data_IF_852159094194
#
_entry.id   IF_852159094194
#
_cell.length_a   1.000
_cell.length_b   1.000
_cell.length_c   1.000
_cell.angle_alpha   90.00
_cell.angle_beta   90.00
_cell.angle_gamma   90.00
#
_symmetry.space_group_name_H-M   'P 1'
#
loop_
_entity.id
_entity.type
_entity.pdbx_description
1 polymer ?
#
# COMPACT_ATOMS: atom_id res chain seq x y z
N UNK A 1 -1.17 62.30 17.74
CA UNK A 1 -1.05 61.11 18.36
C UNK A 1 0.07 60.28 18.53
N UNK A 2 0.88 60.71 19.69
CA UNK A 2 1.97 60.55 19.87
C UNK A 2 2.21 59.32 21.47
N UNK A 3 3.50 58.65 20.92
CA UNK A 3 3.93 57.46 21.44
C UNK A 3 4.32 57.76 22.88
N UNK A 4 3.58 57.21 24.01
CA UNK A 4 4.85 56.63 24.86
C UNK A 4 4.41 55.53 25.38
N UNK A 5 5.11 54.99 26.42
CA UNK A 5 6.35 54.65 26.89
C UNK A 5 7.00 53.60 26.59
N UNK A 6 8.66 53.34 27.16
CA UNK A 6 9.50 52.45 27.82
C UNK A 6 9.38 52.55 29.08
N UNK A 7 9.30 51.73 29.74
CA UNK A 7 10.02 51.08 30.99
C UNK A 7 11.15 50.30 31.00
N UNK A 8 12.41 50.46 31.54
CA UNK A 8 13.56 49.38 31.54
C UNK A 8 13.81 49.25 32.91
N UNK A 9 14.44 47.83 33.12
CA UNK A 9 15.20 47.86 34.11
C UNK A 9 15.05 46.49 35.47
N UNK A 10 15.96 46.68 36.52
CA UNK A 10 16.21 45.01 36.40
C UNK A 10 16.41 44.74 37.88
N UNK A 11 17.12 43.39 37.72
CA UNK A 11 17.61 43.07 39.02
C UNK A 11 16.50 41.64 40.01
N UNK A 12 16.52 40.27 39.84
CA UNK A 12 17.21 39.44 40.17
C UNK A 12 16.76 38.87 41.44
N UNK A 13 16.42 37.60 41.45
CA UNK A 13 16.03 36.34 42.45
C UNK A 13 16.21 35.16 41.91
N UNK A 14 17.52 34.16 41.62
CA UNK A 14 17.00 32.97 41.82
C UNK A 14 15.94 32.27 41.84
N UNK A 15 15.58 31.04 41.39
CA UNK A 15 15.19 29.77 41.71
C UNK A 15 15.31 29.19 40.31
N UNK A 16 16.19 28.18 41.16
CA UNK A 16 16.69 27.06 40.65
C UNK A 16 15.18 25.88 39.45
N UNK A 17 14.74 25.82 38.84
CA UNK A 17 14.01 24.37 38.06
C UNK A 17 15.19 23.76 37.35
N UNK A 18 15.62 22.64 37.45
CA UNK A 18 16.37 21.61 36.56
C UNK A 18 15.50 21.35 35.63
N UNK A 19 15.54 22.16 34.42
CA UNK A 19 14.62 21.37 32.93
C UNK A 19 15.85 19.91 32.62
N UNK A 20 15.05 18.42 32.76
CA UNK A 20 15.60 17.38 32.21
C UNK A 20 15.80 17.47 30.71
N UNK A 21 16.72 17.39 30.21
CA UNK A 21 16.88 17.03 28.67
C UNK A 21 16.09 15.76 28.83
N UNK A 22 15.14 15.55 28.23
CA UNK A 22 14.60 14.45 27.61
C UNK A 22 14.75 14.28 26.55
N UNK A 23 15.80 13.38 26.06
CA UNK A 23 16.24 12.85 24.96
C UNK A 23 14.99 12.37 23.87
N UNK A 24 14.98 12.09 22.81
CA UNK A 24 13.81 11.84 22.08
C UNK A 24 13.10 10.31 22.25
N UNK A 25 12.30 10.06 22.00
CA UNK A 25 11.24 9.07 21.30
C UNK A 25 10.48 9.89 20.16
N UNK A 26 10.81 9.93 18.94
CA UNK A 26 10.89 8.64 18.49
C UNK A 26 9.68 7.65 18.61
N UNK A 27 8.66 8.33 17.69
CA UNK A 27 7.18 8.06 17.53
C UNK A 27 7.70 6.17 17.14
N UNK A 28 7.73 5.32 17.91
CA UNK A 28 7.71 3.47 17.49
C UNK A 28 6.35 3.86 17.22
N UNK A 29 6.05 4.09 15.78
CA UNK A 29 5.32 3.51 14.97
C UNK A 29 5.57 2.10 15.41
N UNK A 30 5.03 1.27 16.10
CA UNK A 30 4.59 0.21 16.58
C UNK A 30 4.11 -0.58 15.22
N UNK A 31 5.38 -1.52 14.51
CA UNK A 31 5.06 -2.15 13.38
C UNK A 31 4.41 -3.24 14.41
N UNK A 32 3.04 -3.08 14.07
CA UNK A 32 2.22 -4.28 14.97
C UNK A 32 2.45 -5.13 13.67
N UNK A 33 2.71 -6.15 14.40
CA UNK A 33 3.04 -7.60 13.60
C UNK A 33 1.36 -8.35 13.68
N UNK A 34 0.65 -7.59 13.39
CA UNK A 34 -0.90 -8.04 12.95
C UNK A 34 -1.09 -8.61 11.77
N UNK A 35 -1.57 -9.72 11.67
CA UNK A 35 -2.05 -10.12 10.42
C UNK A 35 -1.92 -9.26 9.47
N UNK A 36 -3.24 -8.05 9.32
CA UNK A 36 -3.26 -7.03 8.12
C UNK A 36 -1.85 -6.23 7.74
N UNK A 37 -1.17 -6.23 8.52
CA UNK A 37 0.15 -5.85 8.18
C UNK A 37 0.56 -6.47 6.80
N UNK A 38 0.79 -8.19 7.41
CA UNK A 38 1.21 -8.91 6.10
C UNK A 38 0.30 -9.36 5.22
N UNK A 39 -1.00 -9.01 4.97
CA UNK A 39 -2.32 -9.04 4.15
C UNK A 39 -2.11 -7.59 3.19
N UNK A 40 -1.72 -6.86 3.07
CA UNK A 40 -1.47 -5.56 2.90
C UNK A 40 0.11 -5.62 1.66
N UNK A 41 0.91 -5.91 2.64
CA UNK A 41 2.23 -5.51 2.18
C UNK A 41 2.48 -6.72 1.36
N UNK A 42 1.81 -7.52 1.08
CA UNK A 42 1.46 -8.98 -0.25
C UNK A 42 0.99 -8.10 -1.63
N UNK A 43 -0.11 -7.59 -1.50
CA UNK A 43 -0.59 -6.62 -2.22
C UNK A 43 0.20 -5.63 -2.47
N UNK A 44 0.92 -4.86 -1.80
CA UNK A 44 1.59 -3.60 -2.03
C UNK A 44 2.61 -4.12 -2.90
N UNK A 45 3.33 -5.38 -2.67
CA UNK A 45 4.94 -5.90 -3.61
C UNK A 45 4.40 -6.16 -4.83
N UNK A 46 2.95 -6.68 -5.37
CA UNK A 46 2.07 -6.84 -6.27
C UNK A 46 1.54 -5.36 -7.03
N UNK A 47 1.26 -4.31 -6.16
CA UNK A 47 1.75 -3.25 -7.49
C UNK A 47 2.37 -2.41 -7.66
N UNK A 48 4.27 -2.11 -6.63
CA UNK A 48 4.99 -1.74 -7.55
C UNK A 48 5.56 -3.01 -8.34
N UNK A 49 5.60 -4.04 -8.08
CA UNK A 49 6.23 -5.10 -9.44
C UNK A 49 5.47 -4.87 -10.29
N UNK A 50 3.96 -4.29 -10.64
CA UNK A 50 3.27 -4.63 -11.87
C UNK A 50 3.26 -3.08 -12.54
N UNK A 51 3.28 -2.00 -11.56
CA UNK A 51 4.03 -1.04 -12.27
C UNK A 51 5.13 -0.39 -12.80
N UNK A 52 6.05 -1.16 -12.11
CA UNK A 52 7.53 -1.32 -12.12
C UNK A 52 7.48 -1.92 -13.78
N UNK A 53 6.73 -3.05 -13.86
CA UNK A 53 6.67 -3.85 -15.15
C UNK A 53 6.28 -3.39 -16.25
N UNK A 54 5.04 -2.54 -15.70
CA UNK A 54 3.99 -1.47 -17.18
C UNK A 54 4.80 -0.81 -17.52
N UNK A 55 6.00 0.24 -16.57
CA UNK A 55 6.57 1.23 -16.93
C UNK A 55 8.09 1.21 -17.33
N UNK A 56 8.60 0.06 -17.56
CA UNK A 56 9.99 -0.45 -17.78
C UNK A 56 9.25 -0.94 -19.52
N UNK A 57 8.60 -1.75 -18.96
CA UNK A 57 7.75 -2.40 -21.06
C UNK A 57 6.64 -1.88 -21.53
N UNK A 58 6.70 -0.60 -20.70
CA UNK A 58 4.81 -0.11 -21.82
C UNK A 58 4.21 -0.96 -22.00
N UNK A 59 3.81 -1.74 -20.71
CA UNK A 59 3.04 -2.81 -22.00
C UNK A 59 3.05 -3.82 -20.14
N UNK A 60 1.09 -4.41 -20.37
CA UNK A 60 0.52 -4.44 -18.66
C UNK A 60 1.48 -6.12 -18.97
N UNK A 61 1.71 -6.62 -17.50
CA UNK A 61 2.04 -8.10 -17.49
C UNK A 61 1.30 -9.20 -17.80
N UNK A 62 1.73 -9.76 -18.25
CA UNK A 62 0.58 -11.06 -18.96
C UNK A 62 0.66 -12.22 -17.99
N UNK A 63 1.82 -12.52 -17.84
CA UNK A 63 2.28 -13.48 -16.61
C UNK A 63 3.22 -13.39 -15.19
N UNK A 64 3.50 -14.00 -14.48
CA UNK A 64 4.52 -13.52 -13.47
C UNK A 64 6.08 -13.69 -14.13
N UNK A 65 5.89 -14.27 -15.08
CA UNK A 65 7.22 -14.05 -15.95
C UNK A 65 7.71 -12.84 -16.40
N UNK A 66 6.46 -12.24 -16.80
CA UNK A 66 6.47 -11.06 -16.67
C UNK A 66 7.24 -9.78 -15.73
N UNK A 67 7.48 -10.22 -14.85
CA UNK A 67 7.63 -9.47 -13.60
C UNK A 67 8.89 -8.83 -13.66
N UNK A 68 9.38 -7.72 -13.79
CA UNK A 68 10.90 -7.43 -13.74
C UNK A 68 11.22 -7.13 -11.93
N UNK A 69 12.01 -8.00 -12.13
CA UNK A 69 12.67 -8.03 -10.11
C UNK A 69 12.02 -8.45 -9.69
N UNK A 70 11.58 -9.79 -10.39
CA UNK A 70 10.60 -11.03 -9.25
C UNK A 70 11.21 -10.88 -8.00
N UNK A 71 12.88 -11.40 -7.69
CA UNK A 71 13.16 -11.70 -7.47
C UNK A 71 13.65 -11.27 -5.85
N UNK A 72 13.54 -9.85 -6.58
CA UNK A 72 13.18 -8.73 -5.14
C UNK A 72 12.24 -8.58 -4.63
N UNK A 73 10.58 -9.60 -4.40
CA UNK A 73 9.37 -9.66 -4.07
C UNK A 73 9.25 -11.30 -4.48
N UNK A 74 10.08 -11.37 -3.73
CA UNK A 74 9.69 -13.23 -3.35
C UNK A 74 8.21 -13.84 -2.74
N UNK A 75 7.91 -12.49 -1.85
CA UNK A 75 6.48 -12.48 -1.28
C UNK A 75 5.35 -12.59 -2.59
N UNK A 76 5.40 -11.38 -3.10
CA UNK A 76 4.25 -11.24 -4.04
C UNK A 76 4.23 -12.46 -4.98
N UNK A 77 5.40 -12.47 -5.65
CA UNK A 77 5.63 -13.73 -6.53
C UNK A 77 5.22 -15.40 -5.65
N UNK A 78 5.80 -15.76 -4.56
CA UNK A 78 5.06 -16.59 -4.06
C UNK A 78 3.82 -17.10 -3.33
N UNK A 79 3.37 -15.54 -2.83
CA UNK A 79 1.40 -15.74 -2.76
C UNK A 79 1.21 -15.95 -4.18
N UNK A 80 1.64 -15.26 -4.94
CA UNK A 80 0.41 -15.81 -6.71
C UNK A 80 0.79 -16.83 -7.15
N UNK A 81 2.13 -17.96 -6.78
CA UNK A 81 2.24 -19.14 -7.16
C UNK A 81 1.60 -20.09 -6.45
N UNK A 82 1.29 -19.44 -5.38
CA UNK A 82 0.33 -20.58 -4.01
C UNK A 82 -0.99 -20.07 -4.49
N UNK A 83 -1.42 -19.06 -5.21
CA UNK A 83 -2.80 -18.65 -4.99
C UNK A 83 -3.49 -18.29 -4.27
N UNK A 84 -2.72 -17.55 -2.90
CA UNK A 84 -2.86 -16.44 -1.89
C UNK A 84 -3.59 -14.96 -2.42
N UNK A 85 -2.72 -14.93 -3.68
CA UNK A 85 -2.99 -13.79 -4.36
C UNK A 85 -3.56 -13.86 -5.81
N UNK A 86 -4.65 -13.59 -6.58
CA UNK A 86 -5.19 -13.52 -7.61
C UNK A 86 -4.95 -12.00 -8.02
N UNK A 87 -4.61 -12.04 -9.65
CA UNK A 87 -3.92 -11.26 -10.24
C UNK A 87 -4.63 -11.14 -11.73
N UNK A 88 -5.50 -9.88 -12.09
CA UNK A 88 -5.58 -9.85 -13.59
C UNK A 88 -4.77 -9.40 -14.42
N UNK A 89 -4.43 -10.35 -15.31
CA UNK A 89 -3.40 -10.19 -16.57
C UNK A 89 -3.34 -9.39 -17.34
N UNK A 90 -2.75 -8.61 -18.28
CA UNK A 90 -2.85 -7.74 -19.33
C UNK A 90 -3.88 -6.51 -18.98
N UNK A 91 -3.87 -6.29 -17.64
CA UNK A 91 -4.45 -4.86 -17.38
C UNK A 91 -3.85 -3.52 -17.58
N UNK A 92 -3.77 -2.44 -18.41
CA UNK A 92 -2.86 -1.24 -18.10
C UNK A 92 -3.41 -0.54 -16.81
N UNK A 93 -2.25 -0.64 -15.96
CA UNK A 93 -2.43 0.38 -14.46
C UNK A 93 -2.59 1.33 -14.58
N UNK A 94 -3.57 2.61 -14.16
CA UNK A 94 -3.65 4.10 -14.44
C UNK A 94 -3.50 4.82 -13.13
N UNK A 95 -2.27 4.53 -12.37
CA UNK A 95 -2.01 5.66 -11.27
C UNK A 95 -2.34 6.70 -11.05
N UNK A 96 -3.00 6.97 -10.27
CA UNK A 96 -3.69 8.63 -10.19
C UNK A 96 -5.06 9.23 -10.90
N UNK A 97 -5.64 7.79 -11.48
CA UNK A 97 -6.75 8.17 -12.10
C UNK A 97 -7.56 7.54 -11.52
N UNK A 98 -8.46 8.20 -10.44
CA UNK A 98 -9.50 7.44 -9.72
C UNK A 98 -10.25 5.93 -10.45
N UNK A 99 -9.89 5.02 -10.13
CA UNK A 99 -10.37 3.30 -10.58
C UNK A 99 -10.84 2.75 -9.96
N UNK A 100 -12.59 2.09 -10.06
CA UNK A 100 -12.98 1.18 -9.05
C UNK A 100 -12.84 -0.18 -9.52
N UNK A 101 -12.11 -0.27 -10.75
CA UNK A 101 -11.67 -1.50 -11.47
C UNK A 101 -10.40 -2.30 -10.57
N UNK A 102 -10.76 -3.62 -10.62
CA UNK A 102 -9.92 -4.38 -9.48
C UNK A 102 -8.95 -5.27 -10.11
N UNK A 103 -7.82 -4.81 -9.66
CA UNK A 103 -5.98 -5.55 -10.69
C UNK A 103 -5.98 -7.02 -10.09
N UNK A 104 -6.00 -6.85 -8.42
CA UNK A 104 -5.75 -7.89 -7.95
C UNK A 104 -6.35 -8.30 -6.50
N UNK A 105 -6.42 -9.40 -6.10
CA UNK A 105 -7.49 -9.50 -4.93
C UNK A 105 -6.73 -10.78 -4.20
N UNK A 106 -6.77 -10.89 -3.17
CA UNK A 106 -6.59 -12.08 -1.60
C UNK A 106 -7.34 -12.98 -2.38
N UNK A 107 -7.50 -14.54 -2.45
CA UNK A 107 -7.94 -15.58 -2.56
C UNK A 107 -9.48 -15.85 -2.08
N UNK A 108 -9.40 -15.21 -0.42
CA UNK A 108 -10.33 -15.04 0.68
C UNK A 108 -11.11 -13.96 0.34
N UNK A 109 -10.75 -12.72 -0.22
CA UNK A 109 -11.55 -11.69 -0.33
C UNK A 109 -13.30 -12.18 -1.29
N UNK A 110 -13.55 -12.94 -1.90
CA UNK A 110 -14.66 -13.65 -2.72
C UNK A 110 -15.86 -14.16 -1.78
N UNK A 111 -15.03 -14.87 -0.73
CA UNK A 111 -15.48 -15.52 0.87
C UNK A 111 -15.79 -14.86 1.75
N UNK A 112 -14.98 -13.85 2.54
CA UNK A 112 -14.85 -13.12 3.49
C UNK A 112 -14.39 -11.75 3.73
N UNK A 113 -14.10 -10.88 1.83
CA UNK A 113 -13.60 -9.88 1.86
C UNK A 113 -12.81 -9.75 2.61
N UNK A 114 -12.16 -8.45 2.19
CA UNK A 114 -10.28 -8.05 2.34
C UNK A 114 -9.80 -7.02 1.26
N UNK A 115 -8.50 -7.20 1.31
CA UNK A 115 -8.15 -6.16 0.69
C UNK A 115 -8.08 -6.35 -1.12
N UNK A 116 -7.96 -5.39 -1.56
CA UNK A 116 -8.10 -5.38 -2.94
C UNK A 116 -7.51 -4.83 -3.64
N UNK A 117 -6.17 -4.50 -4.51
CA UNK A 117 -5.33 -3.86 -5.22
C UNK A 117 -7.05 -3.68 -6.69
N UNK A 118 -6.43 -2.30 -6.59
CA UNK A 118 -7.36 -1.47 -7.77
C UNK A 118 -6.92 -0.93 -9.06
N UNK A 119 -7.17 -0.83 -10.33
CA UNK A 119 -6.32 -0.48 -11.58
C UNK A 119 -5.36 0.89 -11.13
N UNK A 120 -6.32 1.73 -10.53
CA UNK A 120 -4.99 2.62 -9.89
C UNK A 120 -4.18 2.78 -8.92
N UNK A 121 -3.74 1.41 -8.74
CA UNK A 121 -2.59 1.21 -7.80
C UNK A 121 -3.38 1.27 -6.40
N UNK A 122 -4.31 1.61 -6.14
CA UNK A 122 -4.72 1.99 -4.39
C UNK A 122 -5.22 0.40 -4.07
N UNK A 123 -5.13 0.25 -2.81
CA UNK A 123 -5.50 -1.14 -2.22
C UNK A 123 -6.89 -0.86 -0.95
N UNK A 124 -7.55 -1.39 -1.67
CA UNK A 124 -8.85 -0.94 -0.65
C UNK A 124 -9.57 -2.15 0.13
N UNK A 125 -10.09 -2.03 1.03
CA UNK A 125 -10.70 -3.13 1.89
C UNK A 125 -12.38 -3.13 1.23
N UNK A 126 -12.29 -4.21 0.68
CA UNK A 126 -14.03 -4.53 0.37
C UNK A 126 -15.01 -6.25 0.94
N UNK A 127 -15.98 -5.78 1.21
CA UNK A 127 -16.64 -7.17 1.79
C UNK A 127 -16.95 -7.84 0.47
N UNK A 128 -17.17 -9.20 0.63
CA UNK A 128 -17.88 -10.40 -0.44
C UNK A 128 -18.54 -9.31 -1.31
N UNK A 129 -19.89 -8.71 -1.06
CA UNK A 129 -20.89 -8.52 -2.15
C UNK A 129 -20.08 -7.24 -2.64
N UNK A 130 -19.29 -6.28 -2.37
CA UNK A 130 -18.60 -5.00 -2.77
C UNK A 130 -17.58 -5.81 -3.87
N UNK A 131 -17.44 -6.88 -3.66
CA UNK A 131 -15.96 -7.22 -4.71
C UNK A 131 -16.72 -8.18 -5.40
N UNK A 132 -18.10 -8.63 -5.52
CA UNK A 132 -19.14 -8.84 -6.59
C UNK A 132 -19.35 -8.16 -7.38
N UNK A 133 -19.78 -7.10 -7.03
CA UNK A 133 -20.33 -6.22 -7.37
C UNK A 133 -19.26 -5.26 -8.33
N UNK A 134 -17.81 -5.08 -7.96
CA UNK A 134 -16.51 -4.07 -8.44
C UNK A 134 -16.42 -4.81 -9.94
N UNK A 135 -16.33 -3.74 -10.43
CA UNK A 135 -15.65 -4.20 -12.31
C UNK A 135 -14.67 -4.88 -12.02
N UNK A 136 -14.63 -6.25 -12.54
CA UNK A 136 -13.66 -7.12 -12.83
C UNK A 136 -13.23 -7.04 -14.56
N UNK A 137 -11.97 -7.13 -14.73
CA UNK A 137 -10.96 -7.41 -16.06
C UNK A 137 -11.69 -8.19 -16.96
N UNK A 138 -12.11 -8.60 -17.99
CA UNK A 138 -12.69 -9.54 -18.86
C UNK A 138 -11.08 -10.57 -19.15
N UNK A 139 -9.85 -9.92 -18.54
CA UNK A 139 -8.76 -10.63 -18.73
C UNK A 139 -8.56 -12.16 -17.72
N UNK A 140 -7.55 -13.06 -18.32
CA UNK A 140 -7.14 -14.09 -17.66
C UNK A 140 -6.82 -13.80 -16.15
N UNK A 141 -7.08 -14.67 -15.65
CA UNK A 141 -6.49 -14.25 -13.74
C UNK A 141 -5.31 -15.39 -13.75
N UNK A 142 -4.33 -14.94 -12.76
CA UNK A 142 -3.44 -15.99 -12.31
C UNK A 142 -3.99 -17.23 -11.77
N UNK A 143 -4.98 -17.29 -11.41
CA UNK A 143 -5.69 -18.62 -10.41
C UNK A 143 -6.04 -19.38 -12.23
N UNK A 144 -6.40 -18.87 -13.33
CA UNK A 144 -6.20 -19.36 -14.53
C UNK A 144 -5.72 -19.87 -15.16
N UNK A 145 -3.89 -19.21 -15.17
CA UNK A 145 -2.86 -19.78 -15.76
C UNK A 145 -2.71 -21.01 -15.12
N UNK A 146 -2.88 -21.63 -13.74
CA UNK A 146 -2.26 -22.30 -13.17
C UNK A 146 -3.35 -23.76 -13.16
N UNK A 147 -4.11 -23.86 -14.11
CA UNK A 147 -4.81 -25.28 -14.60
C UNK A 147 -4.09 -25.97 -15.75
N UNK A 148 -3.57 -25.22 -16.61
CA UNK A 148 -2.46 -25.66 -17.63
C UNK A 148 -0.97 -26.02 -17.72
#
# INVERSE_FOLDING_TARGET
MTRPARIIAPWAVAAATLTPFVLGCGDAQSVSNAPEHYDIGSLEEVSDIYLSSYNLKKKPPTSTKDFVKADLFPNAAGAIKKGEIVVYWGVAPTPGEAATEVLAYKADVPSKGGYVLLKDMTIKAMTPEEFQAAPKPSMPTSADAKKG
#
